data_IF_200174291821
#
_entry.id   IF_200174291821
#
_cell.length_a   1.000
_cell.length_b   1.000
_cell.length_c   1.000
_cell.angle_alpha   90.00
_cell.angle_beta   90.00
_cell.angle_gamma   90.00
#
_symmetry.space_group_name_H-M   'P 1'
#
loop_
_entity.id
_entity.type
_entity.pdbx_description
1 polymer ?
#
# COMPACT_ATOMS: atom_id res chain seq x y z
N UNK A 1 -23.91 -28.16 -44.45
CA UNK A 1 -23.21 -27.00 -44.21
C UNK A 1 -22.66 -27.43 -42.72
N UNK A 2 -21.55 -27.77 -42.38
CA UNK A 2 -21.02 -28.35 -41.33
C UNK A 2 -20.81 -27.51 -40.49
N UNK A 3 -21.08 -27.25 -39.40
CA UNK A 3 -21.58 -26.61 -38.22
C UNK A 3 -20.49 -26.93 -37.66
N UNK A 4 -19.89 -28.01 -37.66
CA UNK A 4 -19.30 -28.34 -36.41
C UNK A 4 -17.14 -27.75 -37.02
N UNK A 5 -17.58 -27.81 -38.37
CA UNK A 5 -16.27 -27.31 -39.17
C UNK A 5 -16.39 -25.61 -38.68
N UNK A 6 -17.38 -24.74 -38.87
CA UNK A 6 -17.42 -23.44 -38.59
C UNK A 6 -17.08 -23.11 -37.27
N UNK A 7 -17.66 -23.90 -36.05
CA UNK A 7 -17.48 -24.07 -34.93
C UNK A 7 -15.66 -24.29 -34.43
N UNK A 8 -15.44 -25.06 -35.20
CA UNK A 8 -13.97 -25.84 -34.83
C UNK A 8 -12.83 -24.44 -35.76
N UNK A 9 -13.29 -23.52 -36.42
CA UNK A 9 -12.65 -22.25 -37.00
C UNK A 9 -12.23 -21.64 -35.89
N UNK A 10 -13.71 -21.12 -35.02
CA UNK A 10 -14.07 -20.25 -33.78
C UNK A 10 -13.41 -20.55 -32.50
N UNK A 11 -13.31 -21.79 -32.61
CA UNK A 11 -13.06 -22.89 -31.49
C UNK A 11 -11.45 -22.69 -31.13
N UNK A 12 -10.87 -23.23 -31.97
CA UNK A 12 -9.44 -23.22 -32.45
C UNK A 12 -8.71 -22.27 -31.55
N UNK A 13 -8.67 -21.03 -32.36
CA UNK A 13 -7.77 -19.96 -31.82
C UNK A 13 -8.26 -19.45 -30.43
N UNK A 14 -9.75 -20.14 -29.71
CA UNK A 14 -9.84 -19.34 -29.10
C UNK A 14 -10.09 -20.19 -27.44
N UNK A 15 -9.56 -21.25 -27.85
CA UNK A 15 -8.64 -22.08 -26.99
C UNK A 15 -7.48 -21.79 -26.81
N UNK A 16 -6.66 -21.89 -28.15
CA UNK A 16 -5.09 -21.46 -27.34
C UNK A 16 -5.14 -20.32 -27.04
N UNK A 17 -5.60 -19.48 -27.16
CA UNK A 17 -6.17 -17.97 -26.65
C UNK A 17 -6.24 -18.06 -24.94
N UNK A 18 -7.08 -18.89 -24.78
CA UNK A 18 -7.47 -19.21 -23.28
C UNK A 18 -6.44 -20.32 -22.45
N UNK A 19 -5.67 -20.95 -22.99
CA UNK A 19 -4.70 -21.74 -22.53
C UNK A 19 -3.15 -20.49 -21.75
N UNK A 20 -3.09 -19.47 -22.65
CA UNK A 20 -2.73 -18.35 -22.18
C UNK A 20 -3.02 -17.50 -21.81
N UNK A 21 -4.13 -16.85 -21.85
CA UNK A 21 -4.72 -15.96 -20.76
C UNK A 21 -4.95 -16.25 -19.48
N UNK A 22 -5.65 -17.43 -19.39
CA UNK A 22 -6.23 -18.05 -18.13
C UNK A 22 -4.68 -18.20 -17.07
N UNK A 23 -3.59 -18.63 -17.09
CA UNK A 23 -2.57 -19.04 -16.84
C UNK A 23 -1.80 -17.72 -16.46
N UNK A 24 -1.90 -16.79 -17.14
CA UNK A 24 -1.35 -15.25 -17.24
C UNK A 24 -2.00 -14.42 -15.71
N UNK A 25 -3.59 -14.52 -16.38
CA UNK A 25 -4.96 -14.24 -14.86
C UNK A 25 -4.69 -14.40 -14.17
N UNK A 26 -4.28 -16.17 -13.91
CA UNK A 26 -4.26 -16.52 -12.89
C UNK A 26 -3.25 -15.95 -11.73
N UNK A 27 -1.85 -16.00 -12.22
CA UNK A 27 -0.73 -15.64 -12.14
C UNK A 27 -1.29 -14.27 -11.55
N UNK A 28 -1.76 -13.50 -12.46
CA UNK A 28 -1.39 -11.94 -11.94
C UNK A 28 -2.52 -11.98 -10.59
N UNK A 29 -3.46 -12.37 -10.50
CA UNK A 29 -5.15 -12.58 -9.64
C UNK A 29 -4.24 -13.16 -8.34
N UNK A 30 -3.30 -13.94 -8.11
CA UNK A 30 -3.30 -14.57 -6.85
C UNK A 30 -1.85 -13.81 -6.69
N UNK A 31 -1.12 -13.34 -7.55
CA UNK A 31 -0.01 -12.19 -6.68
C UNK A 31 -0.60 -11.06 -6.73
N UNK A 32 -1.65 -10.92 -6.63
CA UNK A 32 -2.29 -9.73 -6.56
C UNK A 32 -2.62 -9.33 -5.19
N UNK A 33 -3.31 -10.56 -4.77
CA UNK A 33 -3.84 -11.28 -3.44
C UNK A 33 -2.75 -11.65 -2.60
N UNK A 34 -1.61 -11.80 -3.08
CA UNK A 34 -0.12 -12.51 -1.99
C UNK A 34 0.29 -11.30 -2.05
N UNK A 35 -0.06 -9.85 -2.17
CA UNK A 35 0.71 -8.42 -2.42
C UNK A 35 -0.02 -7.81 -0.87
N UNK A 36 -1.31 -8.33 -1.89
CA UNK A 36 -1.98 -7.23 -0.43
C UNK A 36 -2.36 -8.00 0.82
N UNK A 37 -2.11 -9.29 1.37
CA UNK A 37 -2.11 -10.73 2.29
C UNK A 37 -1.25 -10.46 2.63
N UNK A 38 -0.03 -10.20 1.66
CA UNK A 38 1.32 -9.83 2.97
C UNK A 38 1.05 -8.38 3.31
N UNK A 39 1.09 -8.72 4.91
CA UNK A 39 1.22 -7.06 5.64
C UNK A 39 2.41 -6.86 5.19
N UNK A 40 2.53 -5.83 6.38
CA UNK A 40 3.70 -5.03 6.36
C UNK A 40 5.16 -6.01 6.86
N UNK A 41 6.07 -5.68 5.69
CA UNK A 41 7.36 -6.38 6.14
C UNK A 41 7.66 -6.58 6.86
N UNK A 42 8.82 -6.63 8.12
CA UNK A 42 9.30 -6.35 9.14
C UNK A 42 10.16 -5.25 9.23
N UNK A 43 10.89 -4.86 7.99
CA UNK A 43 11.28 -3.41 7.74
C UNK A 43 10.35 -2.35 7.56
N UNK A 44 9.07 -2.53 7.20
CA UNK A 44 8.14 -1.71 7.08
C UNK A 44 7.28 -1.67 8.39
N UNK A 45 7.05 -2.29 8.90
CA UNK A 45 6.98 -2.36 10.48
C UNK A 45 8.28 -1.58 11.49
N UNK A 46 9.28 -1.44 10.96
CA UNK A 46 10.21 -1.20 12.02
C UNK A 46 10.56 0.56 11.80
N UNK A 47 10.55 0.39 10.24
CA UNK A 47 10.21 2.04 9.71
C UNK A 47 8.62 2.48 10.65
N UNK A 48 7.58 1.76 10.75
CA UNK A 48 6.57 2.42 10.95
C UNK A 48 6.46 2.75 12.76
N UNK A 49 7.07 1.74 13.07
CA UNK A 49 7.95 2.18 14.21
C UNK A 49 8.31 3.04 15.23
N UNK A 50 9.53 3.40 14.12
CA UNK A 50 10.68 4.64 13.95
C UNK A 50 9.87 5.96 14.02
N UNK A 51 8.70 5.97 12.67
CA UNK A 51 8.16 7.03 12.34
C UNK A 51 6.86 7.49 13.55
N UNK A 52 6.88 6.81 14.27
CA UNK A 52 5.84 6.63 15.48
C UNK A 52 6.61 7.28 16.59
N UNK A 53 7.45 6.86 16.97
CA UNK A 53 8.83 7.15 17.98
C UNK A 53 9.70 8.62 17.68
N UNK A 54 9.88 9.15 16.96
CA UNK A 54 9.97 10.10 16.32
C UNK A 54 8.85 11.49 16.52
N UNK A 55 7.82 10.64 15.91
CA UNK A 55 6.26 11.85 15.81
C UNK A 55 6.10 12.26 18.07
N UNK A 56 6.39 11.04 18.26
CA UNK A 56 6.01 11.53 19.52
C UNK A 56 7.26 12.53 20.95
N UNK A 57 8.42 11.91 20.10
CA UNK A 57 9.54 12.91 20.80
C UNK A 57 9.19 14.56 19.88
N UNK A 58 8.94 14.72 18.90
CA UNK A 58 8.60 15.87 18.43
C UNK A 58 7.59 16.44 19.14
N UNK A 59 6.29 15.88 19.71
CA UNK A 59 5.30 16.52 20.26
C UNK A 59 6.07 16.78 21.66
N UNK A 60 6.54 16.18 22.30
CA UNK A 60 7.32 16.63 23.49
C UNK A 60 8.15 17.84 23.58
N UNK A 61 8.92 17.86 22.35
CA UNK A 61 9.41 19.05 21.94
C UNK A 61 8.82 20.30 22.02
N UNK A 62 7.77 20.25 20.73
CA UNK A 62 6.71 21.21 20.51
C UNK A 62 6.01 21.81 22.57
N UNK A 63 5.57 20.71 23.10
CA UNK A 63 5.28 21.45 24.61
C UNK A 63 6.04 22.22 25.41
N UNK A 64 7.39 21.74 25.35
CA UNK A 64 8.68 21.71 25.99
C UNK A 64 8.37 23.14 25.17
N UNK A 65 8.65 24.08 24.03
CA UNK A 65 8.88 25.12 23.36
C UNK A 65 7.51 25.84 23.56
N UNK A 66 6.60 25.50 23.59
CA UNK A 66 5.13 26.49 24.13
C UNK A 66 5.55 26.66 25.69
N UNK A 67 5.73 26.27 26.23
CA UNK A 67 6.03 26.33 27.38
C UNK A 67 6.93 27.29 27.97
N UNK A 68 8.05 27.13 27.31
CA UNK A 68 9.44 28.47 27.05
C UNK A 68 8.73 29.84 26.60
N UNK A 69 7.54 29.51 25.58
CA UNK A 69 7.32 30.81 25.17
C UNK A 69 6.38 31.48 25.55
N UNK A 70 5.54 30.83 26.66
CA UNK A 70 4.21 31.23 26.92
C UNK A 70 4.83 32.24 28.69
N UNK A 71 5.98 31.45 29.07
CA UNK A 71 6.81 31.84 29.93
C UNK A 71 7.34 33.01 29.72
N UNK A 72 7.99 33.51 28.24
CA UNK A 72 8.67 34.86 27.35
C UNK A 72 7.31 35.82 27.42
N UNK A 73 6.36 35.52 26.92
CA UNK A 73 5.36 36.29 26.13
C UNK A 73 4.50 36.70 27.58
N UNK A 74 4.66 35.85 28.80
CA UNK A 74 4.08 36.64 29.93
C UNK A 74 4.91 37.37 30.89
N UNK A 75 6.14 36.93 30.69
CA UNK A 75 7.22 38.07 31.37
C UNK A 75 7.70 39.80 31.06
N UNK A 76 7.23 39.64 29.40
CA UNK A 76 7.64 41.03 28.83
C UNK A 76 5.90 41.50 28.28
N UNK A 77 4.68 41.04 29.31
CA UNK A 77 3.40 41.75 28.86
C UNK A 77 3.22 42.60 30.15
N UNK A 78 4.57 42.75 30.96
CA UNK A 78 4.13 43.39 32.56
C UNK A 78 5.35 44.57 32.47
N UNK A 79 5.56 44.88 31.16
CA UNK A 79 6.71 46.03 30.89
C UNK A 79 6.16 46.55 30.42
#
# INVERSE_FOLDING_TARGET
MDYEALAGIIAAPFIVFMVFVAPIWLFLHYRSKRQVSQGLSADEMALLTELANRSEKMADRLDTLERILSEEMTARGHE
#
